data_IF_296872722397
#
_entry.id   IF_296872722397
#
_cell.length_a   1.000
_cell.length_b   1.000
_cell.length_c   1.000
_cell.angle_alpha   90.00
_cell.angle_beta   90.00
_cell.angle_gamma   90.00
#
_symmetry.space_group_name_H-M   'P 1'
#
loop_
_entity.id
_entity.type
_entity.pdbx_description
1 polymer ?
#
# COMPACT_ATOMS: atom_id res chain seq x y z
N UNK A 1 7.12 8.31 4.12
CA UNK A 1 6.27 8.29 5.02
C UNK A 1 6.75 9.15 6.31
N UNK A 2 7.48 8.69 7.31
CA UNK A 2 8.24 9.05 8.34
C UNK A 2 8.06 10.46 8.45
N UNK A 3 9.16 10.98 7.79
CA UNK A 3 9.28 12.11 7.16
C UNK A 3 8.30 13.49 7.37
N UNK A 4 6.94 12.88 6.83
CA UNK A 4 5.90 13.77 6.32
C UNK A 4 5.06 13.38 7.71
N UNK A 5 5.22 12.61 8.36
CA UNK A 5 4.17 12.00 9.73
C UNK A 5 4.98 12.91 10.84
N UNK A 6 6.48 13.16 10.98
CA UNK A 6 7.22 13.96 11.81
C UNK A 6 6.88 15.42 11.76
N UNK A 7 7.19 15.65 10.19
CA UNK A 7 7.17 17.67 9.73
C UNK A 7 6.29 18.07 10.38
N UNK A 8 4.69 16.62 9.96
CA UNK A 8 3.93 17.62 10.07
C UNK A 8 3.35 17.39 11.84
N UNK A 9 3.36 16.62 12.64
CA UNK A 9 2.93 16.22 13.83
C UNK A 9 3.96 16.84 14.89
N UNK A 10 4.65 17.39 14.97
CA UNK A 10 6.13 17.86 15.73
C UNK A 10 5.96 17.38 17.61
N UNK A 11 4.90 17.74 17.86
CA UNK A 11 4.57 17.26 19.17
C UNK A 11 3.91 16.25 19.48
N UNK A 12 3.85 15.23 18.22
CA UNK A 12 3.19 13.90 19.42
C UNK A 12 4.55 12.84 19.46
N UNK A 13 3.75 12.02 20.51
CA UNK A 13 5.20 10.92 21.18
C UNK A 13 5.45 9.95 19.71
N UNK A 14 6.78 9.54 19.82
CA UNK A 14 7.07 9.00 18.53
C UNK A 14 6.29 7.66 18.37
N UNK A 15 5.78 7.10 19.56
CA UNK A 15 5.18 5.91 20.13
C UNK A 15 3.63 6.17 19.00
N UNK A 16 2.88 7.31 19.47
CA UNK A 16 2.06 7.81 18.09
C UNK A 16 2.36 8.17 16.59
N UNK A 17 3.13 8.22 16.29
CA UNK A 17 3.43 8.94 15.21
C UNK A 17 3.96 7.62 14.30
N UNK A 18 4.38 6.12 15.15
CA UNK A 18 4.67 4.98 14.75
C UNK A 18 3.49 4.07 14.13
N UNK A 19 2.64 3.74 15.32
CA UNK A 19 1.05 3.90 15.07
C UNK A 19 0.59 4.34 13.88
N UNK A 20 0.11 5.69 13.96
CA UNK A 20 -0.01 6.20 12.18
C UNK A 20 0.69 5.63 11.12
N UNK A 21 1.73 5.46 11.41
CA UNK A 21 2.53 5.23 9.88
C UNK A 21 2.42 3.58 9.74
N UNK A 22 2.37 2.65 10.71
CA UNK A 22 1.69 1.67 10.27
C UNK A 22 0.48 1.58 10.26
N UNK A 23 -1.01 2.23 10.06
CA UNK A 23 -1.60 2.21 9.35
C UNK A 23 -2.37 2.41 8.25
N UNK A 24 -1.17 3.68 7.88
CA UNK A 24 -0.79 4.20 6.58
C UNK A 24 -0.09 3.34 5.66
N UNK A 25 0.93 2.71 6.15
CA UNK A 25 1.97 1.82 5.15
C UNK A 25 1.36 0.62 5.87
N UNK A 26 0.30 0.12 5.48
CA UNK A 26 -0.25 -1.39 6.18
C UNK A 26 -0.93 -1.98 4.24
N UNK A 27 -1.20 -3.18 4.32
CA UNK A 27 -1.84 -4.16 2.75
C UNK A 27 -3.01 -3.39 2.85
N UNK A 28 -3.88 -3.40 3.88
CA UNK A 28 -4.99 -2.83 3.68
C UNK A 28 -5.51 -1.33 3.22
N UNK A 29 -4.58 -0.53 3.56
CA UNK A 29 -4.47 1.03 3.09
C UNK A 29 -3.68 1.05 1.54
N UNK A 30 -2.60 0.20 1.37
CA UNK A 30 -1.77 0.53 0.02
C UNK A 30 -2.96 -0.72 -1.15
N UNK A 31 -3.69 -1.38 -0.57
CA UNK A 31 -4.83 -1.71 -1.59
C UNK A 31 -6.12 -0.69 -1.84
N UNK A 32 -5.88 0.01 -1.15
CA UNK A 32 -6.95 1.16 -1.14
C UNK A 32 -6.35 2.02 -2.43
N UNK A 33 -5.00 2.30 -2.13
CA UNK A 33 -4.46 3.57 -2.61
C UNK A 33 -4.56 3.18 -4.19
N UNK A 34 -3.69 1.85 -4.42
CA UNK A 34 -3.58 1.01 -5.63
C UNK A 34 -5.17 0.65 -6.27
N UNK A 35 -6.02 0.81 -6.10
CA UNK A 35 -7.42 0.38 -6.55
C UNK A 35 -7.41 2.08 -6.89
N UNK A 36 -7.77 3.12 -5.82
CA UNK A 36 -7.71 4.29 -6.95
C UNK A 36 -7.06 4.67 -8.14
N UNK A 37 -6.45 4.49 -8.32
CA UNK A 37 -5.62 4.86 -9.47
C UNK A 37 -5.82 3.33 -10.44
N UNK A 38 -6.35 2.40 -10.14
CA UNK A 38 -6.66 1.68 -11.49
C UNK A 38 -5.58 0.51 -11.18
N UNK A 39 -4.63 0.51 -10.54
CA UNK A 39 -3.00 -0.35 -10.94
C UNK A 39 -3.55 -1.91 -11.00
N UNK A 40 -4.21 -2.27 -10.02
CA UNK A 40 -4.62 -3.38 -10.27
C UNK A 40 -5.23 -4.03 -11.65
N UNK A 41 -5.85 -2.94 -12.62
CA UNK A 41 -5.88 -3.26 -13.82
C UNK A 41 -4.63 -3.38 -15.18
N UNK A 42 -3.65 -2.21 -14.31
CA UNK A 42 -2.41 -2.72 -14.81
C UNK A 42 -1.29 -3.23 -15.03
N UNK A 43 -1.68 -4.42 -13.66
CA UNK A 43 -0.30 -5.84 -13.26
C UNK A 43 -0.65 -6.71 -14.38
N UNK A 44 0.66 -7.00 -15.63
CA UNK A 44 0.73 -8.03 -16.00
C UNK A 44 0.90 -9.17 -15.44
N UNK A 45 -0.08 -10.19 -15.14
CA UNK A 45 -0.37 -11.30 -14.74
C UNK A 45 -0.11 -12.49 -15.38
N UNK A 46 0.46 -13.41 -15.20
CA UNK A 46 0.71 -14.67 -15.92
C UNK A 46 -0.80 -15.57 -16.28
N UNK A 47 -0.95 -16.52 -17.25
CA UNK A 47 -2.72 -17.01 -17.08
C UNK A 47 -2.95 -17.81 -15.74
N UNK A 48 -1.98 -18.29 -15.30
CA UNK A 48 -1.84 -18.81 -13.81
C UNK A 48 -2.56 -18.49 -12.86
N UNK A 49 -1.98 -17.05 -12.78
CA UNK A 49 -2.32 -16.14 -11.47
C UNK A 49 -3.57 -15.30 -11.63
N UNK A 50 -3.58 -14.89 -12.95
CA UNK A 50 -4.74 -14.72 -13.45
C UNK A 50 -6.03 -15.36 -13.42
N UNK A 51 -5.96 -16.47 -13.84
CA UNK A 51 -7.37 -17.47 -13.42
C UNK A 51 -7.11 -17.85 -11.56
N UNK A 52 -6.42 -17.61 -10.84
CA UNK A 52 -6.51 -17.88 -9.62
C UNK A 52 -6.97 -16.33 -8.74
N UNK A 53 -7.34 -15.86 -9.71
CA UNK A 53 -7.64 -14.54 -8.94
C UNK A 53 -6.54 -13.51 -8.53
N UNK A 54 -5.54 -13.39 -8.86
CA UNK A 54 -4.48 -12.41 -8.74
C UNK A 54 -4.57 -11.55 -8.37
N UNK A 55 -5.44 -10.95 -9.96
CA UNK A 55 -5.84 -9.54 -9.99
C UNK A 55 -6.72 -8.76 -9.01
N UNK A 56 -7.42 -9.62 -8.22
CA UNK A 56 -7.84 -8.73 -6.95
C UNK A 56 -7.70 -9.20 -5.73
N UNK A 57 -6.10 -9.80 -5.90
CA UNK A 57 -5.72 -10.48 -4.31
C UNK A 57 -4.58 -9.48 -3.67
N UNK A 58 -5.15 -9.49 -2.43
CA UNK A 58 -4.93 -8.02 -1.35
C UNK A 58 -3.31 -7.62 -1.85
N UNK A 59 -2.57 -9.10 -1.00
CA UNK A 59 -1.04 -8.71 -1.35
C UNK A 59 -0.32 -8.87 -2.52
N UNK A 60 -0.78 -9.14 -3.48
CA UNK A 60 -0.52 -8.78 -4.72
C UNK A 60 -0.47 -7.41 -5.04
N UNK A 61 -1.29 -6.96 -5.11
CA UNK A 61 -1.46 -5.92 -5.51
C UNK A 61 -0.67 -4.76 -4.40
N UNK A 62 -0.60 -4.77 -3.14
CA UNK A 62 -0.17 -3.98 -2.41
C UNK A 62 1.12 -4.41 -2.53
N UNK A 63 1.59 -5.37 -2.95
CA UNK A 63 3.09 -5.52 -3.01
C UNK A 63 3.71 -4.69 -4.72
N UNK A 64 2.69 -5.10 -5.37
CA UNK A 64 2.81 -4.19 -6.34
C UNK A 64 2.50 -2.43 -6.77
N UNK A 65 2.01 -1.98 -5.57
CA UNK A 65 2.17 -0.81 -5.41
C UNK A 65 3.39 -0.12 -4.23
N UNK A 66 3.83 -0.75 -3.79
CA UNK A 66 4.97 -0.84 -2.76
C UNK A 66 5.94 -0.49 -4.14
N UNK A 67 6.23 -1.59 -5.26
CA UNK A 67 6.99 -1.47 -6.07
C UNK A 67 6.84 -0.09 -6.93
N UNK A 68 5.69 0.36 -7.02
CA UNK A 68 5.57 1.67 -8.26
C UNK A 68 5.87 2.34 -7.57
N UNK A 69 5.74 2.59 -5.91
CA UNK A 69 6.17 3.32 -5.11
C UNK A 69 7.54 3.45 -4.94
N UNK A 70 8.50 2.39 -4.81
CA UNK A 70 9.38 2.01 -4.45
C UNK A 70 10.80 3.46 -4.85
#
# INVERSE_FOLDING_TARGET
VSRYLFDKHPDLPEGNLTKMRATIVCEPSLVIFANKIKLNELILLGKGEEKTGGRTRPSLISDAFEAFVG
#
